data_IF_495456579344
#
_entry.id   IF_495456579344
#
_cell.length_a   1.000
_cell.length_b   1.000
_cell.length_c   1.000
_cell.angle_alpha   90.00
_cell.angle_beta   90.00
_cell.angle_gamma   90.00
#
_symmetry.space_group_name_H-M   'P 1'
#
loop_
_entity.id
_entity.type
_entity.pdbx_description
1 polymer ?
#
# COMPACT_ATOMS: atom_id res chain seq x y z
N UNK A 1 12.44 5.50 -10.85
CA UNK A 1 11.03 6.89 -10.94
C UNK A 1 9.86 6.16 -10.41
N UNK A 2 9.22 4.62 -10.24
CA UNK A 2 8.09 4.13 -10.24
C UNK A 2 8.14 4.17 -8.47
N UNK A 3 9.38 3.95 -7.71
CA UNK A 3 9.10 3.62 -6.31
C UNK A 3 9.04 4.77 -6.13
N UNK A 4 9.54 6.57 -6.49
CA UNK A 4 9.62 7.55 -5.43
C UNK A 4 7.78 8.11 -6.20
N UNK A 5 7.15 7.56 -7.01
CA UNK A 5 5.49 7.97 -7.34
C UNK A 5 5.28 7.33 -6.25
N UNK A 6 5.28 6.02 -6.23
CA UNK A 6 4.55 4.95 -5.32
C UNK A 6 4.88 5.55 -3.76
N UNK A 7 5.92 5.86 -2.93
CA UNK A 7 6.15 6.68 -1.99
C UNK A 7 5.75 8.01 -2.07
N UNK A 8 5.17 8.98 -2.94
CA UNK A 8 4.60 9.97 -2.54
C UNK A 8 3.24 9.58 -2.57
N UNK A 9 2.71 8.87 -3.74
CA UNK A 9 1.20 8.59 -2.94
C UNK A 9 1.08 8.09 -2.08
N UNK A 10 2.03 6.99 -1.70
CA UNK A 10 1.71 6.17 -0.15
C UNK A 10 1.44 7.40 0.90
N UNK A 11 2.65 8.31 0.89
CA UNK A 11 2.61 9.14 2.21
C UNK A 11 1.38 10.54 1.78
N UNK A 12 0.90 10.55 0.55
CA UNK A 12 -0.11 11.79 0.48
C UNK A 12 -1.65 10.48 0.98
N UNK A 13 -1.93 9.42 0.50
CA UNK A 13 -3.26 8.61 0.28
C UNK A 13 -3.21 7.75 0.75
N UNK A 14 -1.96 6.99 1.54
CA UNK A 14 -2.64 5.62 2.14
C UNK A 14 -3.17 5.77 3.69
N UNK A 15 -4.10 5.14 3.75
CA UNK A 15 -5.21 5.76 4.68
C UNK A 15 -4.73 5.07 6.21
N UNK A 16 -3.82 4.51 6.58
CA UNK A 16 -3.41 4.30 7.79
C UNK A 16 -2.50 5.04 8.28
N UNK A 17 -2.26 5.87 7.31
CA UNK A 17 -1.88 7.66 7.70
C UNK A 17 -2.13 8.76 7.85
N UNK A 18 -3.40 8.43 6.57
CA UNK A 18 -4.28 9.81 7.11
C UNK A 18 -5.18 9.81 7.99
N UNK A 19 -5.55 8.93 8.77
CA UNK A 19 -6.32 8.23 10.04
C UNK A 19 -5.04 9.05 11.68
N UNK A 20 -3.83 8.98 11.08
CA UNK A 20 -3.23 9.24 12.59
C UNK A 20 -2.66 10.77 11.92
N UNK A 21 -3.28 11.62 11.13
CA UNK A 21 -3.36 13.07 10.82
C UNK A 21 -4.85 13.73 11.34
N UNK A 22 -5.94 13.12 10.79
CA UNK A 22 -6.75 13.30 11.39
C UNK A 22 -7.01 13.15 12.65
N UNK A 23 -6.51 12.39 13.33
CA UNK A 23 -6.35 12.35 14.93
C UNK A 23 -5.89 13.41 15.60
N UNK A 24 -4.64 13.84 14.69
CA UNK A 24 -3.52 14.95 15.32
C UNK A 24 -4.81 16.32 15.90
N UNK A 25 -4.50 16.97 17.10
CA UNK A 25 -5.25 17.85 17.80
C UNK A 25 -4.97 19.49 16.81
N UNK A 26 -4.33 19.48 15.92
CA UNK A 26 -3.76 20.48 15.19
C UNK A 26 -2.96 20.15 13.99
N UNK A 27 -2.88 21.31 12.80
CA UNK A 27 -2.16 21.02 11.89
C UNK A 27 -0.79 20.97 12.59
N UNK A 28 0.20 21.87 13.27
CA UNK A 28 1.08 22.32 13.58
C UNK A 28 2.02 20.75 14.62
N UNK A 29 0.62 20.56 15.11
CA UNK A 29 0.83 18.65 15.36
C UNK A 29 1.44 18.27 14.73
N UNK A 30 0.84 17.74 13.57
CA UNK A 30 -0.02 17.05 12.91
C UNK A 30 2.05 16.82 11.76
N UNK A 31 2.07 18.56 11.69
CA UNK A 31 3.68 18.57 10.75
C UNK A 31 4.46 18.04 11.65
N UNK A 32 4.55 18.31 12.71
CA UNK A 32 5.79 17.68 14.16
C UNK A 32 5.74 16.49 14.10
N UNK A 33 4.46 15.51 14.07
CA UNK A 33 5.30 14.04 14.37
C UNK A 33 5.58 13.56 12.59
N UNK A 34 4.80 14.65 11.49
CA UNK A 34 5.75 13.54 10.27
C UNK A 34 7.41 14.15 10.18
N UNK A 35 7.61 14.79 10.23
CA UNK A 35 8.91 15.69 10.17
C UNK A 35 10.20 14.70 11.48
N UNK A 36 9.43 14.71 12.79
CA UNK A 36 9.70 13.64 13.83
C UNK A 36 10.23 11.99 13.33
N UNK A 37 8.96 11.94 12.93
CA UNK A 37 9.51 10.12 12.35
C UNK A 37 10.16 9.97 11.09
N UNK A 38 10.23 11.24 10.24
CA UNK A 38 10.85 10.86 8.92
C UNK A 38 12.23 10.10 9.12
N UNK A 39 12.95 10.51 9.88
CA UNK A 39 14.47 9.84 10.44
C UNK A 39 14.64 8.17 10.48
N UNK A 40 13.16 7.77 11.53
CA UNK A 40 13.06 6.67 11.76
C UNK A 40 12.47 5.82 10.44
N UNK A 41 11.82 6.30 9.32
CA UNK A 41 11.41 5.80 8.08
C UNK A 41 12.95 5.15 6.93
N UNK A 42 14.30 6.31 7.45
CA UNK A 42 15.46 6.25 6.49
C UNK A 42 16.12 4.88 7.43
N UNK A 43 15.85 5.01 8.71
CA UNK A 43 16.29 3.92 9.57
C UNK A 43 15.51 2.56 8.97
N UNK A 44 14.26 2.17 9.29
CA UNK A 44 13.44 1.34 8.71
C UNK A 44 13.84 0.67 7.13
N UNK A 45 14.27 1.52 6.30
CA UNK A 45 14.50 1.00 5.13
C UNK A 45 16.15 0.46 4.90
N UNK A 46 17.02 1.43 6.08
CA UNK A 46 18.12 1.35 5.31
C UNK A 46 18.67 -0.07 6.21
N UNK A 47 18.30 -0.29 7.41
CA UNK A 47 19.02 -1.58 8.22
C UNK A 47 18.68 -2.65 7.55
N UNK A 48 17.63 -3.12 7.23
CA UNK A 48 17.86 -4.43 6.48
C UNK A 48 17.88 -4.48 5.25
N UNK A 49 18.05 -3.75 4.51
CA UNK A 49 18.92 -2.97 3.21
C UNK A 49 20.25 -3.64 3.76
N UNK A 50 21.15 -3.07 4.31
CA UNK A 50 22.40 -3.34 4.94
C UNK A 50 22.71 -5.07 5.43
N UNK A 51 21.51 -5.49 6.17
CA UNK A 51 21.78 -6.74 6.11
C UNK A 51 21.96 -7.62 5.12
N UNK A 52 20.98 -7.53 4.44
CA UNK A 52 20.60 -8.22 2.60
C UNK A 52 21.92 -7.92 2.05
N UNK A 53 22.81 -6.76 2.19
CA UNK A 53 23.47 -6.48 0.95
C UNK A 53 25.35 -7.61 2.43
N UNK A 54 24.79 -7.21 3.48
CA UNK A 54 26.01 -8.37 4.21
C UNK A 54 25.61 -9.71 4.25
N UNK A 55 24.21 -9.55 4.19
CA UNK A 55 24.11 -11.61 4.25
C UNK A 55 24.38 -12.04 2.92
N UNK A 56 24.43 -11.24 1.77
CA UNK A 56 24.82 -11.69 0.26
C UNK A 56 26.30 -11.75 -0.11
N UNK A 57 27.19 -10.85 0.57
CA UNK A 57 28.93 -10.66 1.07
C UNK A 57 29.46 -11.33 2.11
N UNK A 58 28.82 -12.04 2.34
CA UNK A 58 29.52 -12.97 3.78
C UNK A 58 28.83 -14.79 3.34
N UNK A 59 27.39 -14.89 2.90
CA UNK A 59 27.27 -16.46 3.06
C UNK A 59 27.77 -16.92 1.81
N UNK A 60 28.43 -17.77 2.01
CA UNK A 60 28.61 -18.50 0.09
C UNK A 60 27.33 -18.88 -0.63
N UNK A 61 27.62 -19.02 -1.98
CA UNK A 61 26.61 -19.48 -2.93
C UNK A 61 25.71 -20.28 -2.27
N UNK A 62 26.23 -21.57 -1.91
CA UNK A 62 25.69 -22.93 -1.48
C UNK A 62 24.79 -22.52 -0.07
N UNK A 63 24.92 -21.47 0.56
CA UNK A 63 24.14 -21.64 1.78
C UNK A 63 23.08 -20.29 1.05
N UNK A 64 22.98 -19.51 0.57
CA UNK A 64 21.90 -18.49 0.23
C UNK A 64 21.14 -19.27 -0.57
N UNK A 65 21.08 -20.26 -1.40
CA UNK A 65 20.72 -21.55 -1.96
C UNK A 65 19.57 -20.67 -3.24
N UNK A 66 18.84 -21.32 -3.78
CA UNK A 66 18.25 -20.96 -4.94
C UNK A 66 16.97 -19.06 -5.32
N UNK A 67 16.30 -18.47 -3.43
CA UNK A 67 16.06 -18.15 -3.23
C UNK A 67 16.58 -17.15 -2.42
N UNK A 68 16.82 -15.84 -2.50
CA UNK A 68 18.06 -14.70 -2.02
C UNK A 68 16.85 -14.33 -1.03
N UNK A 69 15.78 -14.55 -0.49
CA UNK A 69 14.75 -13.78 0.46
C UNK A 69 15.44 -14.73 1.58
N UNK A 70 15.56 -15.93 1.69
CA UNK A 70 16.13 -16.26 2.86
C UNK A 70 17.38 -16.29 3.38
N UNK A 71 18.08 -15.17 3.13
CA UNK A 71 19.67 -15.02 2.76
C UNK A 71 19.71 -14.32 4.48
N UNK A 72 18.88 -12.88 4.50
CA UNK A 72 18.96 -12.18 5.74
C UNK A 72 18.98 -12.79 6.76
N UNK A 73 17.61 -13.40 6.98
CA UNK A 73 16.94 -14.87 8.28
C UNK A 73 18.14 -15.71 8.32
N UNK A 74 19.34 -16.54 7.36
CA UNK A 74 20.19 -16.97 7.65
C UNK A 74 21.24 -16.51 8.10
N UNK A 75 21.75 -15.24 7.83
CA UNK A 75 22.82 -14.26 8.41
C UNK A 75 22.74 -14.15 9.55
N UNK A 76 21.42 -13.73 9.71
CA UNK A 76 20.94 -12.85 11.14
C UNK A 76 21.34 -14.60 12.14
N UNK A 77 20.78 -15.54 11.64
CA UNK A 77 20.87 -16.73 12.61
C UNK A 77 22.18 -16.96 12.96
N UNK A 78 22.88 -17.01 11.87
CA UNK A 78 24.42 -17.09 12.36
C UNK A 78 25.63 -16.14 13.23
N UNK A 79 25.17 -14.68 12.76
CA UNK A 79 25.85 -13.30 13.35
C UNK A 79 25.35 -13.33 14.56
N UNK A 80 24.04 -13.33 15.08
CA UNK A 80 23.16 -12.61 16.09
C UNK A 80 23.63 -13.73 17.24
N UNK A 81 24.22 -13.38 18.41
CA UNK A 81 24.40 -14.17 19.91
C UNK A 81 22.93 -14.80 20.46
N UNK A 82 23.27 -15.79 21.16
CA UNK A 82 22.16 -16.20 21.57
C UNK A 82 21.51 -15.11 22.88
N UNK A 83 19.98 -14.98 23.03
CA UNK A 83 19.98 -13.70 23.79
C UNK A 83 19.04 -12.71 23.08
N UNK A 84 20.37 -12.20 22.44
CA UNK A 84 20.07 -10.62 21.50
C UNK A 84 19.16 -11.53 20.03
N UNK A 85 19.48 -12.56 19.96
CA UNK A 85 18.55 -13.06 18.58
C UNK A 85 16.78 -13.29 19.24
N UNK A 86 16.97 -13.34 20.55
CA UNK A 86 15.43 -13.64 21.44
C UNK A 86 14.52 -11.86 21.09
N UNK A 87 15.38 -10.80 21.07
CA UNK A 87 14.90 -9.74 21.21
C UNK A 87 14.51 -9.37 19.82
N UNK A 88 15.65 -9.94 18.64
CA UNK A 88 15.94 -8.90 17.43
C UNK A 88 14.14 -9.76 16.99
N UNK A 89 14.19 -11.36 17.28
CA UNK A 89 12.66 -12.12 17.03
C UNK A 89 11.03 -11.16 17.35
N UNK A 90 10.98 -10.93 18.53
CA UNK A 90 10.36 -10.40 19.71
C UNK A 90 10.32 -8.93 18.48
N UNK A 91 11.59 -8.41 18.78
CA UNK A 91 10.96 -6.74 17.76
C UNK A 91 10.54 -6.79 16.64
N UNK A 92 10.83 -8.01 15.62
CA UNK A 92 10.38 -8.05 14.79
C UNK A 92 8.88 -8.45 14.19
N UNK A 93 7.89 -9.40 15.31
CA UNK A 93 7.24 -9.90 15.49
C UNK A 93 5.97 -8.24 15.76
N UNK A 94 7.07 -7.62 16.76
CA UNK A 94 5.92 -6.57 17.37
C UNK A 94 5.91 -5.63 16.17
N UNK A 95 7.12 -5.71 15.52
CA UNK A 95 7.17 -4.14 14.34
C UNK A 95 5.44 -4.89 13.19
N UNK A 96 5.66 -6.38 13.13
CA UNK A 96 4.81 -6.71 12.43
C UNK A 96 3.35 -7.12 12.92
N UNK A 97 3.06 -7.04 14.36
CA UNK A 97 1.69 -6.79 14.91
C UNK A 97 1.39 -5.14 15.02
N UNK A 98 1.91 -4.91 15.33
CA UNK A 98 1.72 -3.01 14.75
C UNK A 98 1.43 -2.71 13.23
N UNK A 99 1.92 -3.16 12.45
CA UNK A 99 1.71 -3.05 10.94
C UNK A 99 -0.31 -3.63 10.84
N UNK A 100 -0.28 -4.72 11.11
CA UNK A 100 -1.13 -5.52 11.09
C UNK A 100 -2.23 -4.78 12.03
N UNK A 101 -2.25 -4.70 13.03
CA UNK A 101 -3.04 -3.94 13.94
C UNK A 101 -3.79 -2.56 13.28
N UNK A 102 -2.89 -1.85 12.27
CA UNK A 102 -3.21 -0.17 12.07
C UNK A 102 -3.85 -0.43 10.50
N UNK A 103 -3.93 -1.64 10.11
CA UNK A 103 -3.95 -2.14 8.85
C UNK A 103 -5.61 -2.78 8.95
N UNK A 104 -5.81 -3.19 9.79
CA UNK A 104 -6.99 -4.04 10.34
C UNK A 104 -7.88 -2.90 10.98
N UNK A 105 -7.40 -1.77 11.70
CA UNK A 105 -8.33 -0.63 12.25
C UNK A 105 -9.06 -0.01 10.99
N UNK A 106 -7.92 0.31 10.29
CA UNK A 106 -8.43 1.26 8.88
C UNK A 106 -9.24 0.49 8.42
N UNK A 107 -9.13 -0.60 7.62
CA UNK A 107 -9.88 -1.70 6.88
C UNK A 107 -11.32 -1.67 7.38
N UNK A 108 -11.27 -2.30 8.84
CA UNK A 108 -12.63 -2.28 9.61
C UNK A 108 -13.31 -0.91 9.62
N UNK A 109 -12.15 0.31 9.49
CA UNK A 109 -13.28 1.28 9.34
C UNK A 109 -13.71 1.81 8.18
N UNK A 110 -13.22 1.67 7.53
CA UNK A 110 -13.31 1.88 6.10
C UNK A 110 -15.01 0.84 5.45
N UNK A 111 -14.88 -0.19 5.97
CA UNK A 111 -16.19 -1.02 5.59
C UNK A 111 -17.20 -0.45 6.95
N UNK A 112 -16.91 0.06 7.99
CA UNK A 112 -18.17 0.35 9.03
C UNK A 112 -18.72 1.90 8.18
N UNK A 113 -18.10 2.66 7.78
CA UNK A 113 -17.92 3.89 7.81
C UNK A 113 -18.50 4.09 6.06
N UNK A 114 -17.68 3.45 5.20
CA UNK A 114 -17.96 3.80 3.63
C UNK A 114 -18.74 2.89 3.22
N UNK A 115 -18.47 1.23 3.34
CA UNK A 115 -19.06 0.44 2.76
C UNK A 115 -20.73 0.40 3.53
N UNK A 116 -21.20 0.10 4.97
CA UNK A 116 -21.99 0.16 5.79
C UNK A 116 -22.94 0.81 5.83
N UNK A 117 -22.37 2.69 5.98
CA UNK A 117 -23.15 3.27 6.25
C UNK A 117 -24.52 4.59 5.12
N UNK A 118 -24.39 3.81 4.35
CA UNK A 118 -25.26 4.48 3.13
C UNK A 118 -25.68 3.49 3.51
N UNK A 119 -25.94 1.99 3.57
CA UNK A 119 -26.93 1.17 3.84
C UNK A 119 -27.93 1.32 5.32
N UNK A 120 -27.36 2.54 6.14
CA UNK A 120 -28.01 2.55 7.49
C UNK A 120 -28.49 3.81 7.44
N UNK A 121 -30.50 3.23 7.61
CA UNK A 121 -31.44 4.86 7.51
C UNK A 121 -31.04 5.30 9.01
N UNK A 122 -30.60 4.87 9.90
CA UNK A 122 -30.41 5.41 11.01
C UNK A 122 -28.49 5.13 11.74
N UNK A 123 -27.69 6.55 12.00
CA UNK A 123 -26.53 6.22 13.27
C UNK A 123 -27.35 5.21 14.08
N UNK A 124 -25.71 3.78 14.04
CA UNK A 124 -26.23 3.20 15.29
C UNK A 124 -25.86 3.79 16.32
N UNK A 125 -26.59 2.96 17.57
CA UNK A 125 -25.64 3.63 19.04
C UNK A 125 -24.28 2.71 19.28
N UNK A 126 -22.88 3.66 19.79
CA UNK A 126 -21.70 3.49 19.62
C UNK A 126 -21.53 2.24 20.10
N UNK A 127 -22.63 1.68 21.51
CA UNK A 127 -22.05 0.18 21.47
C UNK A 127 -22.20 -1.02 20.48
N UNK A 128 -23.30 -1.05 19.82
CA UNK A 128 -23.61 -1.87 18.55
C UNK A 128 -22.69 -1.51 17.18
N UNK A 129 -22.32 -0.05 17.46
CA UNK A 129 -20.80 0.61 16.07
C UNK A 129 -19.80 -0.62 16.27
N UNK A 130 -19.23 -0.38 17.69
CA UNK A 130 -18.01 -1.23 17.95
C UNK A 130 -17.99 -2.52 18.29
N UNK A 131 -19.24 -3.34 18.49
CA UNK A 131 -19.69 -4.72 18.21
C UNK A 131 -19.29 -4.76 16.55
N UNK A 132 -19.93 -3.90 15.95
CA UNK A 132 -19.35 -4.75 14.19
C UNK A 132 -18.65 -4.30 13.92
N UNK A 133 -17.49 -3.22 14.35
CA UNK A 133 -16.15 -3.23 14.13
C UNK A 133 -15.36 -4.40 14.50
N UNK A 134 -15.92 -4.73 15.48
CA UNK A 134 -14.65 -6.20 16.41
C UNK A 134 -15.24 -6.97 15.37
N UNK A 135 -15.99 -7.38 14.76
CA UNK A 135 -16.75 -8.42 14.30
C UNK A 135 -16.45 -8.39 12.70
N UNK A 136 -16.25 -7.19 12.13
CA UNK A 136 -15.65 -6.68 10.91
C UNK A 136 -13.39 -7.30 11.38
N UNK A 137 -13.39 -7.04 11.83
CA UNK A 137 -11.80 -6.82 12.36
C UNK A 137 -11.67 -8.40 12.33
N UNK A 138 -12.36 -9.67 13.28
CA UNK A 138 -12.09 -10.69 13.44
C UNK A 138 -12.55 -11.36 11.84
N UNK A 139 -12.98 -10.84 11.04
CA UNK A 139 -13.66 -11.22 9.79
C UNK A 139 -12.50 -11.22 9.02
N UNK A 140 -11.76 -10.18 8.99
CA UNK A 140 -10.73 -9.70 7.91
C UNK A 140 -9.20 -10.83 8.75
N UNK A 141 -9.41 -10.90 10.23
CA UNK A 141 -8.20 -11.72 10.55
C UNK A 141 -8.37 -13.05 10.03
N UNK A 142 -9.63 -13.90 10.23
CA UNK A 142 -9.71 -15.45 9.61
C UNK A 142 -9.30 -15.13 8.33
N UNK A 143 -10.05 -14.29 7.13
CA UNK A 143 -9.59 -14.13 5.73
C UNK A 143 -8.04 -14.09 5.54
N UNK A 144 -7.50 -13.61 6.02
CA UNK A 144 -6.08 -13.15 6.24
C UNK A 144 -5.30 -14.47 6.37
N UNK A 145 -5.60 -15.60 7.38
CA UNK A 145 -5.20 -16.06 7.54
C UNK A 145 -5.07 -17.96 6.75
N UNK A 146 -6.51 -16.87 6.44
CA UNK A 146 -6.49 -18.55 5.27
C UNK A 146 -5.65 -18.22 4.01
N UNK A 147 -5.75 -16.94 3.70
CA UNK A 147 -5.13 -16.35 2.72
C UNK A 147 -3.78 -16.62 2.52
N UNK A 148 -3.24 -16.35 3.83
CA UNK A 148 -1.60 -16.04 3.60
C UNK A 148 -1.19 -17.66 3.62
N UNK A 149 -2.25 -18.58 4.57
CA UNK A 149 -1.59 -20.14 4.35
C UNK A 149 -1.84 -20.58 2.65
N UNK A 150 -2.42 -19.98 2.14
CA UNK A 150 -2.94 -21.09 0.97
C UNK A 150 -2.36 -20.59 -0.35
N UNK A 151 -1.94 -18.80 -0.12
CA UNK A 151 -1.08 -18.05 -1.16
C UNK A 151 0.47 -18.32 -1.54
N UNK A 152 0.56 -19.00 -2.82
CA UNK A 152 1.89 -19.21 -2.82
C UNK A 152 2.31 -18.02 -3.40
N UNK A 153 3.62 -17.52 -2.88
CA UNK A 153 3.78 -16.08 -2.87
C UNK A 153 4.90 -16.23 -4.16
N UNK A 154 4.68 -16.16 -5.95
CA UNK A 154 4.94 -16.12 -6.98
C UNK A 154 6.74 -15.51 -7.75
N UNK A 155 7.14 -14.36 -6.45
CA UNK A 155 7.65 -13.55 -6.93
C UNK A 155 8.11 -12.61 -5.93
N UNK A 156 8.82 -11.91 -6.12
CA UNK A 156 9.33 -10.27 -5.49
C UNK A 156 8.17 -9.76 -4.86
N UNK A 157 8.69 -9.89 -3.14
CA UNK A 157 7.37 -8.94 -2.48
C UNK A 157 7.58 -8.40 -2.98
N UNK A 158 8.37 -7.21 -2.82
CA UNK A 158 8.29 -5.36 -2.92
C UNK A 158 7.35 -5.05 -4.13
N UNK A 159 8.02 -5.96 -5.29
CA UNK A 159 7.68 -5.61 -6.81
C UNK A 159 5.63 -6.23 -6.41
N UNK A 160 5.20 -7.38 -5.77
CA UNK A 160 4.22 -7.45 -5.81
C UNK A 160 3.62 -6.46 -5.03
N UNK A 161 3.73 -5.55 -4.05
CA UNK A 161 3.07 -5.14 -3.22
C UNK A 161 3.28 -3.74 -4.01
N UNK A 162 4.12 -3.36 -4.48
CA UNK A 162 4.28 -2.01 -5.26
C UNK A 162 2.95 -1.97 -6.07
N UNK A 163 2.94 -3.11 -7.28
CA UNK A 163 2.15 -3.11 -8.35
C UNK A 163 0.09 -3.27 -7.71
N UNK A 164 0.42 -4.15 -6.79
CA UNK A 164 -1.18 -3.97 -5.92
C UNK A 164 -1.59 -2.86 -5.20
N UNK A 165 -0.75 -2.38 -4.87
CA UNK A 165 -0.88 -0.76 -4.28
C UNK A 165 -1.16 0.24 -4.97
N UNK A 166 -0.52 -0.20 -6.33
CA UNK A 166 -0.41 0.98 -7.42
C UNK A 166 -2.19 0.97 -7.90
N UNK A 167 -2.89 -0.05 -7.91
CA UNK A 167 -4.10 -0.27 -8.08
C UNK A 167 -5.54 1.15 -7.85
N UNK A 168 -4.88 1.33 -6.40
CA UNK A 168 -5.53 2.39 -5.11
C UNK A 168 -4.70 3.87 -5.15
N UNK A 169 -3.43 3.32 -4.73
CA UNK A 169 -2.84 4.83 -4.42
C UNK A 169 -2.49 5.23 -6.21
N UNK A 170 -3.10 5.20 -7.03
CA UNK A 170 -2.51 5.72 -8.58
C UNK A 170 -4.04 6.83 -8.77
N UNK A 171 -4.78 6.17 -8.69
CA UNK A 171 -5.83 7.14 -8.81
C UNK A 171 -6.21 7.91 -7.55
N UNK A 172 -6.08 7.92 -6.52
CA UNK A 172 -6.29 8.53 -5.08
C UNK A 172 -5.52 9.99 -4.64
N UNK A 173 -3.79 9.73 -5.17
CA UNK A 173 -2.94 10.52 -5.18
C UNK A 173 -3.49 11.65 -6.91
N UNK A 174 -3.86 11.13 -7.96
CA UNK A 174 -4.33 11.88 -8.80
C UNK A 174 -5.59 12.86 -8.03
N UNK A 175 -6.63 12.50 -7.82
CA UNK A 175 -7.60 12.63 -7.24
C UNK A 175 -7.52 13.70 -6.02
N UNK A 176 -6.61 13.51 -5.14
CA UNK A 176 -6.51 14.62 -4.16
C UNK A 176 -5.72 16.02 -4.60
N UNK A 177 -4.45 15.51 -5.54
CA UNK A 177 -3.90 16.45 -5.86
C UNK A 177 -4.80 17.73 -7.11
N UNK A 178 -5.71 16.89 -7.99
CA UNK A 178 -6.54 17.42 -8.35
C UNK A 178 -7.49 18.21 -7.94
N UNK A 179 -8.28 17.50 -6.62
CA UNK A 179 -9.55 18.29 -6.19
C UNK A 179 -9.03 19.88 -5.48
N UNK A 180 -7.37 19.40 -4.76
CA UNK A 180 -6.80 20.57 -4.31
C UNK A 180 -6.40 21.72 -4.98
N UNK A 181 -5.82 21.27 -6.13
CA UNK A 181 -5.11 22.31 -6.78
C UNK A 181 -6.09 22.76 -8.29
N UNK A 182 -6.68 21.99 -8.77
CA UNK A 182 -7.33 22.28 -10.21
C UNK A 182 -8.36 22.43 -9.92
N UNK A 183 -9.34 23.47 -10.58
CA UNK A 183 -10.62 24.41 -10.01
C UNK A 183 -11.41 23.65 -11.21
N UNK A 184 -10.88 22.78 -12.16
CA UNK A 184 -11.36 22.13 -13.04
C UNK A 184 -11.96 20.83 -13.03
N UNK A 185 -11.22 20.32 -11.58
CA UNK A 185 -11.96 19.14 -11.57
C UNK A 185 -12.83 18.62 -11.19
N UNK A 186 -13.72 17.78 -11.95
CA UNK A 186 -14.94 17.30 -11.79
C UNK A 186 -14.97 15.82 -11.70
N UNK A 187 -16.77 15.47 -12.15
CA UNK A 187 -16.60 13.87 -11.49
C UNK A 187 -16.60 12.93 -12.57
N UNK A 188 -17.02 13.65 -14.23
CA UNK A 188 -16.09 12.74 -14.87
C UNK A 188 -15.04 12.48 -15.10
N UNK A 189 -13.82 13.31 -14.78
CA UNK A 189 -12.29 13.33 -14.64
C UNK A 189 -12.14 12.35 -13.45
N UNK A 190 -12.63 12.13 -12.46
CA UNK A 190 -12.58 11.26 -11.42
C UNK A 190 -13.04 9.91 -11.84
N UNK A 191 -13.90 10.09 -12.30
CA UNK A 191 -14.60 8.01 -12.64
C UNK A 191 -13.49 7.97 -13.66
N UNK A 192 -12.89 8.27 -14.47
CA UNK A 192 -12.00 8.36 -15.61
C UNK A 192 -10.66 7.77 -15.05
N UNK A 193 -10.11 8.55 -13.90
CA UNK A 193 -8.99 7.99 -13.39
C UNK A 193 -9.30 6.98 -12.58
N UNK A 194 -10.16 7.06 -12.02
CA UNK A 194 -10.52 5.36 -10.88
C UNK A 194 -10.19 4.75 -11.97
N UNK A 195 -11.26 4.17 -12.86
CA UNK A 195 -11.53 3.17 -14.24
C UNK A 195 -9.80 3.21 -14.22
N UNK A 196 -9.06 3.98 -15.12
CA UNK A 196 -7.66 3.59 -15.34
C UNK A 196 -6.76 3.20 -14.74
N UNK A 197 -6.84 3.74 -13.48
CA UNK A 197 -5.97 3.33 -12.21
C UNK A 197 -6.30 1.93 -11.94
N UNK A 198 -7.35 1.10 -11.98
CA UNK A 198 -7.56 0.05 -11.34
C UNK A 198 -7.37 -0.45 -12.58
N UNK A 199 -7.74 -0.06 -13.86
CA UNK A 199 -7.62 -0.96 -15.21
C UNK A 199 -6.07 -1.35 -15.52
N UNK A 200 -5.04 -0.66 -15.71
CA UNK A 200 -3.54 -0.68 -15.91
C UNK A 200 -2.86 -1.70 -14.93
N UNK A 201 -2.83 -1.40 -13.73
CA UNK A 201 -2.08 -2.71 -12.99
C UNK A 201 -2.99 -4.02 -12.54
N UNK A 202 -4.45 -4.11 -12.62
CA UNK A 202 -5.43 -5.50 -12.86
C UNK A 202 -4.46 -6.17 -14.36
N UNK A 203 -4.55 -5.18 -15.28
CA UNK A 203 -4.31 -5.60 -16.65
C UNK A 203 -2.79 -6.26 -16.39
N UNK A 204 -1.87 -5.70 -15.77
CA UNK A 204 -0.78 -5.61 -15.82
C UNK A 204 -0.58 -7.39 -14.82
N UNK A 205 -1.09 -7.12 -13.87
CA UNK A 205 -1.94 -8.62 -12.99
C UNK A 205 -1.77 -9.89 -13.53
N UNK A 206 -3.39 -9.44 -14.75
CA UNK A 206 -3.81 -10.58 -15.71
C UNK A 206 -3.17 -11.20 -16.78
N UNK A 207 -2.22 -10.63 -17.37
CA UNK A 207 -1.44 -10.59 -18.28
C UNK A 207 0.30 -11.48 -17.80
N UNK A 208 0.50 -11.30 -16.80
CA UNK A 208 1.38 -12.00 -16.24
C UNK A 208 0.82 -13.71 -15.51
N UNK A 209 -0.48 -13.57 -15.62
CA UNK A 209 -1.13 -14.78 -15.04
C UNK A 209 -1.45 -16.00 -16.34
N UNK A 210 -1.63 -15.20 -17.44
CA UNK A 210 -1.84 -15.91 -19.04
C UNK A 210 -0.71 -15.76 -19.55
N UNK A 211 -0.79 -17.43 -20.38
CA UNK A 211 0.60 -17.66 -20.64
C UNK A 211 0.99 -16.80 -21.97
N UNK A 212 -0.23 -16.86 -22.87
CA UNK A 212 0.07 -16.23 -24.00
C UNK A 212 0.44 -14.88 -23.68
N UNK A 213 0.34 -13.94 -22.68
CA UNK A 213 0.79 -13.01 -22.63
C UNK A 213 1.49 -12.33 -21.35
N UNK A 214 2.42 -13.40 -21.25
CA UNK A 214 3.52 -13.74 -20.06
C UNK A 214 4.66 -12.89 -20.24
N UNK A 215 5.61 -13.52 -21.67
CA UNK A 215 6.40 -12.79 -22.33
C UNK A 215 5.96 -11.21 -22.86
N UNK A 216 5.06 -10.62 -22.89
CA UNK A 216 4.69 -9.29 -22.84
C UNK A 216 4.73 -8.25 -21.80
N UNK A 217 4.15 -9.01 -20.46
CA UNK A 217 4.19 -8.28 -19.22
C UNK A 217 6.02 -8.83 -18.73
N UNK A 218 6.79 -9.59 -19.13
CA UNK A 218 7.79 -9.91 -18.56
C UNK A 218 8.94 -8.62 -19.29
N UNK A 219 8.60 -8.42 -20.98
CA UNK A 219 9.18 -7.23 -21.80
C UNK A 219 8.95 -5.57 -21.23
N UNK A 220 7.56 -5.16 -20.85
CA UNK A 220 7.02 -4.28 -20.18
C UNK A 220 7.46 -4.43 -18.55
N UNK A 221 7.49 -5.17 -17.62
CA UNK A 221 8.22 -5.05 -16.48
C UNK A 221 7.22 -4.38 -15.56
N UNK A 222 7.38 -4.82 -14.30
CA UNK A 222 6.20 -4.27 -13.00
C UNK A 222 6.47 -2.60 -13.08
N UNK A 223 7.90 -2.15 -13.09
CA UNK A 223 7.97 -0.62 -12.95
C UNK A 223 7.45 0.00 -14.30
N UNK A 224 7.19 -0.09 -15.28
CA UNK A 224 6.66 0.62 -16.69
C UNK A 224 5.04 0.40 -16.37
N UNK A 225 4.99 -0.83 -15.71
CA UNK A 225 3.27 -0.87 -15.55
C UNK A 225 2.79 0.34 -15.02
N UNK A 226 3.38 -0.02 -13.38
CA UNK A 226 3.15 1.13 -12.25
C UNK A 226 3.12 2.69 -12.92
N UNK A 227 4.36 3.54 -13.89
CA UNK A 227 4.52 4.25 -13.82
C UNK A 227 3.27 4.74 -15.03
N UNK A 228 3.30 4.16 -16.22
CA UNK A 228 2.09 4.10 -17.11
C UNK A 228 1.10 4.27 -16.48
N UNK A 229 0.17 3.56 -15.15
CA UNK A 229 -0.90 3.97 -14.30
C UNK A 229 -1.16 5.00 -13.75
N UNK A 230 -0.03 5.85 -13.04
CA UNK A 230 -0.04 7.10 -12.95
C UNK A 230 -0.21 8.29 -13.81
N UNK A 231 0.42 7.70 -14.89
CA UNK A 231 0.56 8.85 -16.40
C UNK A 231 -0.70 8.99 -17.11
N UNK A 232 -1.52 7.84 -17.27
CA UNK A 232 -3.08 7.56 -17.69
C UNK A 232 -3.64 7.66 -16.94
N UNK A 233 -3.59 7.57 -15.73
CA UNK A 233 -5.04 8.08 -14.15
C UNK A 233 -4.46 9.66 -14.70
N UNK A 234 -3.64 10.17 -14.43
CA UNK A 234 -3.22 11.54 -14.93
C UNK A 234 -3.92 12.25 -15.88
N UNK A 235 -3.70 11.76 -16.99
CA UNK A 235 -3.83 11.66 -18.32
C UNK A 235 -6.12 12.05 -18.59
N UNK A 236 -6.23 10.80 -17.95
CA UNK A 236 -7.72 10.44 -17.79
C UNK A 236 -8.49 11.82 -17.18
N UNK A 237 -8.02 11.70 -15.52
CA UNK A 237 -8.66 12.71 -14.42
C UNK A 237 -8.59 14.06 -15.26
N UNK A 238 -7.41 14.26 -16.49
CA UNK A 238 -7.12 15.77 -16.92
C UNK A 238 -8.47 16.02 -18.61
N UNK A 239 -8.30 14.89 -19.24
CA UNK A 239 -9.63 14.71 -20.47
C UNK A 239 -10.90 14.36 -19.87
N UNK A 240 -11.10 13.81 -19.22
CA UNK A 240 -12.36 13.11 -18.32
C UNK A 240 -12.92 14.84 -17.76
N UNK A 241 -12.06 15.48 -17.24
CA UNK A 241 -12.62 16.51 -16.60
C UNK A 241 -12.52 17.67 -17.45
N UNK A 242 -11.70 17.85 -18.79
CA UNK A 242 -12.20 18.73 -19.93
C UNK A 242 -13.23 18.18 -21.02
N UNK A 243 -13.53 17.22 -21.27
CA UNK A 243 -14.47 16.64 -21.77
C UNK A 243 -16.20 16.69 -21.17
N UNK A 244 -16.45 17.59 -19.52
CA UNK A 244 -17.67 17.80 -19.15
C UNK A 244 -17.61 19.17 -19.75
N UNK A 245 -19.08 19.34 -20.15
CA UNK A 245 -19.34 20.28 -20.39
C UNK A 245 -19.38 21.07 -19.51
N UNK A 246 -18.87 22.36 -19.75
CA UNK A 246 -18.93 23.66 -18.44
C UNK A 246 -20.63 23.77 -17.97
N UNK A 247 -21.34 23.99 -16.79
CA UNK A 247 -22.08 24.94 -17.53
C UNK A 247 -21.77 26.15 -17.12
N UNK A 248 -22.04 27.25 -18.41
CA UNK A 248 -21.73 28.44 -18.03
C UNK A 248 -22.33 29.03 -17.07
N UNK A 249 -22.06 29.63 -16.04
CA UNK A 249 -22.82 30.26 -14.79
C UNK A 249 -22.76 29.34 -13.65
N UNK A 250 -21.64 29.79 -13.09
CA UNK A 250 -21.81 29.96 -11.03
C UNK A 250 -20.31 30.52 -10.86
#
# INVERSE_FOLDING_TARGET
LFNAMLSLATVLTWQTTIVRVLAAKNTKTGLRIYKGTAFFFICRFLIPGIWGIAALATLAPEVVGANSLYAMPKFLATFVPMGLMGLLIAAMLAADMSTDSSYMLTWGSVIYNDIMAPFRKRPWPEKKGILWNRFIVAFIGIFLLFYGLWYPLKGDLWTYLGVTGTIYLSSMSVLLIACCYWKRANSWGAGAAIFFGALIPVGFLVMQQVPATQALAEKIGPYFSGISAYVITGLAMVIGSLLKPQKKGA
#
